data_IF_137922400087
#
_entry.id   IF_137922400087
#
_cell.length_a   1.000
_cell.length_b   1.000
_cell.length_c   1.000
_cell.angle_alpha   90.00
_cell.angle_beta   90.00
_cell.angle_gamma   90.00
#
_symmetry.space_group_name_H-M   'P 1'
#
loop_
_entity.id
_entity.type
_entity.pdbx_description
1 polymer ?
#
# COMPACT_ATOMS: atom_id res chain seq x y z
N UNK A 1 -20.10 14.82 14.50
CA UNK A 1 -19.13 14.05 14.92
C UNK A 1 -17.67 14.56 15.78
N UNK A 2 -17.76 14.09 17.31
CA UNK A 2 -16.44 14.69 17.93
C UNK A 2 -15.38 14.36 17.86
N UNK A 3 -14.31 14.83 18.05
CA UNK A 3 -13.15 14.58 17.62
C UNK A 3 -12.14 14.70 18.59
N UNK A 4 -11.37 13.32 19.35
CA UNK A 4 -10.26 13.69 20.18
C UNK A 4 -9.00 13.05 19.38
N UNK A 5 -8.08 13.72 20.41
CA UNK A 5 -6.90 13.04 20.36
C UNK A 5 -5.72 12.89 21.73
N UNK A 6 -5.03 11.97 21.84
CA UNK A 6 -4.21 10.92 23.01
C UNK A 6 -3.11 11.34 22.80
N UNK A 7 -2.39 11.80 24.11
CA UNK A 7 -1.10 12.65 24.48
C UNK A 7 -0.87 11.94 25.80
N UNK A 8 0.82 11.54 26.20
CA UNK A 8 1.10 11.35 26.73
C UNK A 8 0.82 9.87 27.67
N UNK A 9 0.59 9.05 26.83
CA UNK A 9 0.55 7.59 27.08
C UNK A 9 1.17 6.53 26.35
N UNK A 10 1.38 5.11 27.19
CA UNK A 10 2.40 4.16 26.48
C UNK A 10 1.74 3.53 24.92
N UNK A 11 2.43 2.98 23.97
CA UNK A 11 2.18 2.16 23.03
C UNK A 11 0.89 1.53 22.86
N UNK A 12 0.95 0.63 23.58
CA UNK A 12 -0.35 0.09 24.25
C UNK A 12 -1.71 0.53 24.77
N UNK A 13 -1.73 1.15 25.62
CA UNK A 13 -2.77 1.74 25.98
C UNK A 13 -3.33 2.79 25.35
N UNK A 14 -2.54 3.26 24.76
CA UNK A 14 -2.85 4.70 23.43
C UNK A 14 -3.41 3.99 22.50
N UNK A 15 -3.23 2.71 22.27
CA UNK A 15 -3.96 1.42 20.83
C UNK A 15 -5.30 1.33 21.41
N UNK A 16 -5.50 0.94 22.80
CA UNK A 16 -6.41 0.61 23.24
C UNK A 16 -7.65 1.79 23.63
N UNK A 17 -7.16 2.61 24.26
CA UNK A 17 -8.10 4.25 23.80
C UNK A 17 -8.44 4.52 22.73
N UNK A 18 -7.43 4.65 21.78
CA UNK A 18 -8.06 4.94 20.28
C UNK A 18 -8.84 3.64 19.97
N UNK A 19 -9.29 2.96 20.39
CA UNK A 19 -9.81 1.41 19.55
C UNK A 19 -11.14 1.76 20.99
N UNK A 20 -11.24 1.89 21.73
CA UNK A 20 -12.52 2.35 22.73
C UNK A 20 -13.35 4.01 22.08
N UNK A 21 -12.55 4.21 21.51
CA UNK A 21 -12.77 6.33 20.97
C UNK A 21 -13.46 6.09 19.22
N UNK A 22 -12.81 4.63 18.77
CA UNK A 22 -13.60 4.45 17.57
C UNK A 22 -15.20 3.86 17.43
N UNK A 23 -15.13 2.81 18.63
CA UNK A 23 -16.12 2.02 19.05
C UNK A 23 -17.48 2.80 19.47
N UNK A 24 -16.85 3.63 20.15
CA UNK A 24 -17.50 5.04 20.46
C UNK A 24 -18.12 6.34 19.61
N UNK A 25 -17.94 6.15 18.47
CA UNK A 25 -17.93 6.88 17.20
C UNK A 25 -17.20 8.15 17.37
N UNK A 26 -15.86 8.43 17.66
CA UNK A 26 -15.19 9.67 18.15
C UNK A 26 -14.13 9.47 17.22
N UNK A 27 -14.20 10.69 16.18
CA UNK A 27 -13.05 10.71 15.69
C UNK A 27 -11.58 10.96 15.79
N UNK A 28 -11.18 10.31 16.21
CA UNK A 28 -9.51 10.45 16.62
C UNK A 28 -8.18 10.78 15.37
N UNK A 29 -7.87 11.89 16.22
CA UNK A 29 -6.92 12.68 15.25
C UNK A 29 -5.37 12.13 15.64
N UNK A 30 -4.13 12.59 15.07
CA UNK A 30 -2.65 12.36 15.77
C UNK A 30 -2.37 13.53 16.28
N UNK A 31 -2.62 14.70 16.27
CA UNK A 31 -2.57 15.79 16.78
C UNK A 31 -3.40 16.67 17.23
N UNK A 32 -3.58 17.93 17.48
CA UNK A 32 -3.98 19.20 18.03
C UNK A 32 -4.27 19.90 17.19
N UNK A 33 -5.17 19.87 15.79
CA UNK A 33 -6.05 20.71 14.99
C UNK A 33 -6.94 21.54 15.34
N UNK A 34 -7.18 22.70 14.76
CA UNK A 34 -8.02 23.71 15.26
C UNK A 34 -9.84 22.84 14.64
N UNK A 35 -10.59 23.18 15.96
CA UNK A 35 -11.92 22.50 15.94
C UNK A 35 -11.64 20.92 16.59
N UNK A 36 -10.31 20.65 17.64
CA UNK A 36 -10.23 19.52 18.44
C UNK A 36 -11.42 19.51 19.34
N UNK A 37 -12.32 18.45 19.71
CA UNK A 37 -13.15 18.99 20.48
C UNK A 37 -12.33 18.47 21.90
N UNK A 38 -11.46 17.54 22.14
CA UNK A 38 -10.97 16.22 23.37
C UNK A 38 -9.39 16.16 22.95
N UNK A 39 -8.73 16.85 24.07
CA UNK A 39 -7.16 15.85 24.28
C UNK A 39 -7.27 15.22 25.52
N UNK A 40 -7.21 13.89 25.53
CA UNK A 40 -7.08 13.00 26.70
C UNK A 40 -5.28 13.28 27.19
N UNK A 41 -5.12 13.36 28.07
CA UNK A 41 -3.97 13.51 28.51
C UNK A 41 -3.51 12.14 29.47
N UNK A 42 -2.39 11.46 28.99
CA UNK A 42 -1.97 10.96 29.78
C UNK A 42 -0.81 11.37 30.75
N UNK A 43 0.15 10.14 31.86
CA UNK A 43 0.91 10.75 32.81
C UNK A 43 1.93 11.26 31.93
N UNK A 44 2.44 11.08 30.73
CA UNK A 44 3.71 11.50 30.07
C UNK A 44 3.17 12.55 29.04
N UNK A 45 2.25 13.35 29.40
CA UNK A 45 1.63 14.15 28.81
C UNK A 45 2.64 15.41 28.67
N UNK A 46 3.56 16.05 27.39
CA UNK A 46 4.28 17.13 27.21
C UNK A 46 3.29 18.50 27.43
N UNK A 47 4.15 19.63 28.02
CA UNK A 47 3.26 21.21 27.96
C UNK A 47 2.58 21.52 26.27
N UNK A 48 3.60 21.56 25.44
CA UNK A 48 2.98 21.89 24.09
C UNK A 48 2.09 21.86 23.59
N UNK A 49 1.31 20.54 23.73
CA UNK A 49 -0.09 19.76 23.29
C UNK A 49 -1.05 20.19 24.44
N UNK A 50 -0.58 20.23 25.91
CA UNK A 50 -1.80 20.69 26.56
C UNK A 50 -2.20 22.16 26.31
N UNK A 51 -1.26 23.05 25.69
CA UNK A 51 -1.46 24.69 25.22
C UNK A 51 -1.76 25.00 23.92
N UNK A 52 -1.51 24.15 23.38
CA UNK A 52 -1.83 23.72 21.94
C UNK A 52 -3.36 23.70 22.09
N UNK A 53 -3.53 22.85 22.78
CA UNK A 53 -5.11 22.33 22.75
C UNK A 53 -5.99 23.37 23.77
N UNK A 54 -5.34 24.35 24.85
CA UNK A 54 -6.25 25.13 24.97
C UNK A 54 -6.40 26.40 24.67
N UNK A 55 -5.20 26.85 23.58
CA UNK A 55 -5.24 27.69 23.12
C UNK A 55 -6.50 27.70 21.60
N UNK A 56 -6.68 26.20 21.47
CA UNK A 56 -7.89 25.92 20.45
C UNK A 56 -9.43 25.62 21.12
N UNK A 57 -9.32 26.13 22.20
CA UNK A 57 -10.41 25.79 23.06
C UNK A 57 -11.24 24.30 23.23
N UNK A 58 -9.94 23.35 22.99
CA UNK A 58 -10.53 21.86 23.58
C UNK A 58 -10.35 21.24 24.62
N UNK A 59 -11.48 21.12 25.12
CA UNK A 59 -11.32 20.17 26.37
C UNK A 59 -10.52 19.06 27.29
N UNK A 60 -9.66 19.62 27.74
CA UNK A 60 -8.87 18.17 28.79
C UNK A 60 -9.61 17.31 29.28
N UNK A 61 -9.51 16.25 29.19
CA UNK A 61 -9.61 14.95 29.54
C UNK A 61 -8.20 13.98 30.06
N UNK A 62 -8.54 13.40 31.32
CA UNK A 62 -8.03 12.05 31.78
C UNK A 62 -8.13 10.69 31.25
N UNK A 63 -7.43 9.56 30.89
CA UNK A 63 -7.99 8.62 30.94
C UNK A 63 -9.64 7.74 31.19
N UNK A 64 -9.55 8.09 32.55
CA UNK A 64 -10.30 7.78 33.43
C UNK A 64 -11.55 8.54 33.39
N UNK A 65 -11.67 9.76 32.76
CA UNK A 65 -12.63 10.73 32.24
C UNK A 65 -13.18 10.53 31.19
N UNK A 66 -12.29 10.09 30.16
CA UNK A 66 -12.90 9.87 28.63
C UNK A 66 -13.54 8.57 29.04
N UNK A 67 -13.00 7.08 29.55
CA UNK A 67 -13.32 5.79 29.76
C UNK A 67 -14.73 6.01 30.54
N UNK A 68 -15.22 7.09 31.33
CA UNK A 68 -16.74 6.96 31.91
C UNK A 68 -17.71 7.68 31.05
N UNK A 69 -16.77 8.47 29.78
CA UNK A 69 -17.80 9.21 29.16
C UNK A 69 -18.74 8.22 28.59
N UNK A 70 -20.02 8.33 28.55
CA UNK A 70 -21.27 7.88 28.06
C UNK A 70 -21.21 7.93 26.56
N UNK A 71 -21.51 6.86 25.85
CA UNK A 71 -21.83 6.66 24.06
C UNK A 71 -22.91 7.43 23.92
N UNK A 72 -22.74 8.13 23.06
CA UNK A 72 -23.97 8.99 22.55
C UNK A 72 -25.10 8.15 21.96
N UNK A 73 -25.98 7.85 23.18
CA UNK A 73 -27.22 7.07 22.30
C UNK A 73 -28.44 7.86 22.12
N UNK A 74 -28.16 8.80 20.68
CA UNK A 74 -30.00 8.78 20.20
C UNK A 74 -30.23 7.62 18.99
N UNK A 75 -31.19 7.02 19.18
CA UNK A 75 -31.74 6.09 18.97
C UNK A 75 -32.85 6.88 17.58
N UNK A 76 -32.69 6.53 16.34
CA UNK A 76 -33.79 6.88 15.37
C UNK A 76 -33.52 6.64 13.81
N UNK A 77 -33.45 5.22 13.34
CA UNK A 77 -35.11 4.69 13.17
C UNK A 77 -34.97 4.10 11.64
N UNK A 78 -35.31 3.23 11.36
CA UNK A 78 -35.97 2.42 10.01
C UNK A 78 -35.12 1.99 9.22
N UNK A 79 -34.77 0.58 8.52
CA UNK A 79 -34.82 0.04 7.23
C UNK A 79 -33.67 0.00 6.35
N UNK A 80 -33.72 -1.61 6.16
CA UNK A 80 -32.98 -2.69 5.28
C UNK A 80 -32.94 -1.71 3.68
N UNK A 81 -31.48 -2.32 3.23
CA UNK A 81 -30.93 -2.21 1.89
C UNK A 81 -29.50 -2.35 2.00
N UNK A 82 -28.77 -3.75 1.52
CA UNK A 82 -27.52 -4.15 1.44
C UNK A 82 -26.85 -3.36 0.41
N UNK A 83 -27.04 -2.18 0.69
CA UNK A 83 -25.78 -0.90 0.10
C UNK A 83 -24.04 -1.08 0.21
N UNK A 84 -23.74 -1.72 -0.69
CA UNK A 84 -22.51 -1.74 -0.60
C UNK A 84 -21.13 -0.37 -0.49
N UNK A 85 -20.02 -0.94 -0.03
CA UNK A 85 -19.52 -0.20 0.79
C UNK A 85 -19.27 1.47 0.09
N UNK A 86 -19.52 2.24 1.11
CA UNK A 86 -18.93 3.72 0.29
C UNK A 86 -17.51 3.29 0.10
N UNK A 87 -17.23 3.13 -1.44
CA UNK A 87 -16.05 3.74 -2.24
C UNK A 87 -15.91 5.49 -1.55
N UNK A 88 -14.83 5.54 -0.80
CA UNK A 88 -14.42 6.91 -0.42
C UNK A 88 -13.80 7.47 -1.80
N UNK A 89 -14.86 8.25 -2.35
CA UNK A 89 -14.57 9.28 -3.57
C UNK A 89 -13.51 10.31 -2.87
N UNK A 90 -12.42 10.66 -2.64
CA UNK A 90 -11.94 11.61 -2.07
C UNK A 90 -12.10 12.43 -3.58
N UNK A 91 -12.69 13.76 -3.43
CA UNK A 91 -12.71 14.81 -4.40
C UNK A 91 -11.78 15.83 -3.54
N UNK A 92 -10.70 15.39 -3.34
CA UNK A 92 -9.58 16.62 -3.47
C UNK A 92 -9.80 17.15 -4.77
N UNK A 93 -10.39 18.46 -4.82
CA UNK A 93 -10.66 19.73 -6.13
C UNK A 93 -8.75 20.38 -6.26
N UNK A 94 -8.34 19.24 -6.71
CA UNK A 94 -6.70 19.64 -7.24
C UNK A 94 -6.97 19.77 -8.74
N UNK A 95 -6.61 20.97 -9.28
CA UNK A 95 -6.57 21.34 -10.93
C UNK A 95 -5.55 20.25 -11.71
N UNK A 96 -4.28 19.95 -11.09
CA UNK A 96 -3.80 18.89 -12.12
C UNK A 96 -4.65 17.40 -11.73
N UNK A 97 -5.35 17.03 -11.06
CA UNK A 97 -5.90 15.53 -11.13
C UNK A 97 -7.33 16.25 -11.96
N UNK A 98 -8.10 17.15 -11.95
CA UNK A 98 -8.75 17.16 -12.93
C UNK A 98 -8.86 17.46 -14.36
N UNK A 99 -7.67 18.16 -14.29
CA UNK A 99 -7.13 17.69 -15.94
C UNK A 99 -6.35 16.39 -16.23
N UNK A 100 -5.48 15.87 -15.74
CA UNK A 100 -5.28 14.69 -15.85
C UNK A 100 -6.82 13.46 -16.35
N UNK A 101 -7.63 13.95 -15.61
CA UNK A 101 -9.01 13.02 -15.51
C UNK A 101 -9.72 13.65 -16.91
N UNK A 102 -9.67 14.57 -17.12
CA UNK A 102 -10.35 15.15 -18.76
C UNK A 102 -9.52 14.83 -19.48
N UNK A 103 -8.22 14.32 -18.98
CA UNK A 103 -7.34 14.35 -20.82
C UNK A 103 -6.92 12.23 -21.18
N UNK A 104 -7.63 12.05 -19.96
CA UNK A 104 -7.71 10.45 -20.08
C UNK A 104 -8.83 10.42 -20.76
N UNK A 105 -10.11 11.07 -20.29
CA UNK A 105 -11.74 10.73 -20.86
C UNK A 105 -11.31 11.21 -22.41
N UNK A 106 -10.86 12.08 -23.03
CA UNK A 106 -10.38 12.88 -24.25
C UNK A 106 -9.69 12.24 -24.98
N UNK A 107 -8.76 11.12 -24.01
CA UNK A 107 -7.15 10.30 -24.42
C UNK A 107 -6.45 11.53 -25.44
N UNK A 108 -6.39 12.66 -24.73
CA UNK A 108 -5.46 13.70 -25.50
C UNK A 108 -4.13 13.60 -25.00
N UNK A 109 -3.20 14.22 -25.07
CA UNK A 109 -1.65 14.65 -24.91
C UNK A 109 -1.54 15.10 -24.32
N UNK A 110 -0.80 15.44 -23.12
CA UNK A 110 -0.03 16.43 -22.44
C UNK A 110 1.44 16.45 -22.25
N UNK A 111 2.54 17.82 -22.41
CA UNK A 111 3.52 17.81 -22.11
C UNK A 111 3.71 17.96 -20.30
N UNK A 112 4.61 17.25 -19.95
CA UNK A 112 4.90 17.20 -18.44
C UNK A 112 6.53 17.77 -18.40
N UNK A 113 6.65 17.65 -17.18
CA UNK A 113 8.37 17.89 -16.99
C UNK A 113 8.03 16.85 -15.04
N UNK A 114 8.96 15.75 -16.04
CA UNK A 114 8.94 15.02 -14.42
C UNK A 114 9.73 14.80 -14.05
N UNK A 115 9.43 14.78 -12.58
CA UNK A 115 10.69 14.48 -11.16
C UNK A 115 11.64 13.26 -10.67
N UNK A 116 10.90 12.42 -11.41
CA UNK A 116 11.09 10.86 -10.81
C UNK A 116 11.68 10.07 -12.28
N UNK A 117 12.52 8.91 -11.23
CA UNK A 117 13.67 8.26 -11.36
C UNK A 117 14.67 8.70 -12.26
N UNK A 118 15.30 7.92 -13.15
CA UNK A 118 17.13 8.04 -13.62
C UNK A 118 17.07 9.09 -14.58
N UNK A 119 16.11 9.61 -14.99
CA UNK A 119 15.87 10.83 -16.24
C UNK A 119 14.83 11.75 -15.84
N UNK A 120 15.49 12.59 -14.28
CA UNK A 120 14.46 13.56 -13.70
C UNK A 120 14.64 14.93 -14.58
N UNK A 121 13.34 15.38 -14.72
CA UNK A 121 13.68 17.03 -14.84
C UNK A 121 13.53 17.15 -16.16
N UNK A 122 13.04 16.08 -17.12
CA UNK A 122 13.23 15.75 -18.46
C UNK A 122 11.87 16.01 -18.74
N UNK A 123 11.02 17.26 -19.79
CA UNK A 123 10.17 17.15 -20.64
C UNK A 123 9.93 16.05 -21.43
N UNK A 124 8.19 15.83 -21.52
CA UNK A 124 7.98 14.35 -21.85
C UNK A 124 6.26 14.75 -22.68
N UNK A 125 6.28 14.29 -23.48
CA UNK A 125 4.69 14.41 -24.32
C UNK A 125 4.15 13.21 -23.79
N UNK A 126 3.19 12.88 -23.03
CA UNK A 126 2.86 11.87 -22.97
C UNK A 126 0.95 11.59 -23.05
N UNK A 127 1.00 10.30 -23.45
CA UNK A 127 -1.05 10.51 -23.30
C UNK A 127 -1.53 9.88 -21.74
N UNK A 128 -1.99 10.06 -21.10
CA UNK A 128 -3.21 9.60 -20.12
C UNK A 128 -3.84 8.70 -20.39
N UNK A 129 -3.07 7.42 -19.56
CA UNK A 129 -4.30 6.43 -19.77
C UNK A 129 -5.72 6.50 -18.55
N UNK A 130 -4.78 5.54 -17.38
CA UNK A 130 -5.65 5.93 -16.26
C UNK A 130 -4.31 5.90 -15.27
N UNK A 131 -5.65 6.82 -14.31
CA UNK A 131 -4.93 6.95 -13.20
C UNK A 131 -5.48 6.27 -11.46
N UNK A 132 -4.20 5.66 -10.95
CA UNK A 132 -4.50 4.23 -10.03
C UNK A 132 -4.63 5.32 -8.36
N UNK A 133 -5.27 4.77 -7.89
CA UNK A 133 -6.00 4.66 -6.25
C UNK A 133 -4.63 5.59 -5.41
N UNK A 134 -3.47 4.81 -5.97
CA UNK A 134 -2.13 5.68 -5.10
C UNK A 134 -1.39 6.43 -5.64
N UNK A 135 -2.47 7.67 -6.74
CA UNK A 135 -1.69 8.64 -7.11
C UNK A 135 -0.48 8.49 -8.48
N UNK A 136 -0.49 7.41 -9.10
CA UNK A 136 0.41 7.01 -9.95
C UNK A 136 -0.38 7.01 -11.37
N UNK A 137 0.05 7.68 -11.70
CA UNK A 137 -0.38 8.00 -13.83
C UNK A 137 0.19 7.03 -14.72
N UNK A 138 -0.91 5.65 -14.97
CA UNK A 138 -0.20 5.22 -16.29
C UNK A 138 -0.50 6.11 -17.92
N UNK A 139 0.70 6.16 -18.40
CA UNK A 139 0.85 7.05 -19.47
C UNK A 139 1.11 6.28 -20.69
N UNK A 140 1.38 6.54 -22.02
CA UNK A 140 2.07 5.93 -23.16
C UNK A 140 3.33 7.28 -23.24
N UNK A 141 4.56 7.11 -23.02
CA UNK A 141 5.50 7.77 -23.31
C UNK A 141 5.29 8.37 -24.99
N UNK A 142 5.40 9.69 -25.30
CA UNK A 142 5.40 9.65 -26.71
C UNK A 142 6.71 10.34 -27.18
N UNK A 143 7.66 10.59 -26.02
CA UNK A 143 9.01 11.32 -25.72
C UNK A 143 10.15 10.33 -26.55
N UNK A 144 9.65 8.62 -26.59
CA UNK A 144 10.23 7.73 -26.93
C UNK A 144 9.61 7.08 -28.29
N UNK A 145 10.59 6.85 -29.18
CA UNK A 145 10.34 6.34 -30.68
C UNK A 145 9.19 5.22 -30.08
N UNK A 146 9.36 4.29 -29.27
CA UNK A 146 8.69 3.12 -29.40
C UNK A 146 7.39 2.85 -28.62
N UNK A 147 7.09 4.32 -28.34
CA UNK A 147 6.02 4.60 -27.06
C UNK A 147 5.49 3.55 -26.23
N UNK A 148 6.93 3.66 -24.92
CA UNK A 148 6.20 2.28 -24.13
C UNK A 148 5.44 3.21 -23.21
N UNK A 149 4.54 2.00 -22.07
CA UNK A 149 3.60 2.54 -21.75
C UNK A 149 4.28 2.40 -20.01
N UNK A 150 4.78 4.01 -19.26
CA UNK A 150 5.21 4.01 -18.37
C UNK A 150 4.28 4.31 -17.45
N UNK A 151 4.62 4.51 -15.87
CA UNK A 151 3.83 4.88 -14.46
C UNK A 151 4.71 5.87 -14.22
N UNK A 152 4.02 7.30 -13.52
CA UNK A 152 4.52 8.83 -13.35
C UNK A 152 3.90 8.41 -12.29
N UNK A 153 4.25 8.85 -10.82
CA UNK A 153 4.28 9.20 -9.60
C UNK A 153 3.89 10.73 -9.82
N UNK A 154 2.33 11.25 -9.57
CA UNK A 154 1.61 12.46 -10.28
C UNK A 154 2.34 13.72 -9.05
N UNK A 155 2.61 13.30 -8.07
CA UNK A 155 3.82 14.13 -7.25
C UNK A 155 4.66 15.10 -7.41
N UNK A 156 5.01 13.93 -8.51
CA UNK A 156 6.75 14.12 -9.16
C UNK A 156 5.96 15.06 -10.46
N UNK A 157 5.04 15.47 -11.28
CA UNK A 157 4.48 15.70 -12.64
C UNK A 157 4.37 17.12 -12.21
N UNK A 158 5.42 17.83 -13.25
CA UNK A 158 4.96 19.24 -13.46
C UNK A 158 4.01 19.12 -14.56
N UNK A 159 3.11 20.67 -14.39
CA UNK A 159 2.34 21.00 -15.99
C UNK A 159 3.39 22.60 -15.93
N UNK A 160 3.71 23.07 -17.21
CA UNK A 160 3.54 24.34 -16.83
C UNK A 160 2.31 25.04 -16.88
N UNK A 161 2.76 25.98 -15.69
CA UNK A 161 1.03 26.88 -15.24
C UNK A 161 -0.08 26.17 -14.54
N UNK A 162 0.16 25.00 -14.18
CA UNK A 162 -1.15 24.55 -12.87
C UNK A 162 0.25 24.13 -11.68
N UNK A 163 -0.53 24.28 -10.71
CA UNK A 163 0.51 23.92 -9.45
C UNK A 163 0.12 22.41 -9.48
N UNK A 164 1.75 22.40 -8.67
CA UNK A 164 1.88 20.42 -8.20
C UNK A 164 0.89 20.83 -7.24
N UNK A 165 0.28 18.78 -7.41
CA UNK A 165 -0.21 18.32 -6.06
C UNK A 165 1.07 17.91 -5.02
N UNK A 166 0.94 19.30 -4.43
CA UNK A 166 1.57 18.90 -3.05
C UNK A 166 0.99 18.21 -1.80
N UNK A 167 0.95 16.45 -2.26
CA UNK A 167 0.67 15.90 -1.03
C UNK A 167 1.41 15.96 0.35
N UNK A 168 0.67 15.61 1.25
CA UNK A 168 0.89 16.15 2.90
C UNK A 168 2.28 15.09 2.80
N UNK A 169 3.54 15.20 2.97
CA UNK A 169 4.53 14.54 2.79
C UNK A 169 3.81 13.10 3.13
N UNK A 170 3.76 11.90 1.81
CA UNK A 170 3.02 11.43 2.07
C UNK A 170 4.11 10.22 3.09
N UNK A 171 3.45 10.02 4.33
CA UNK A 171 4.03 8.96 5.17
C UNK A 171 3.88 7.59 4.05
N UNK A 172 4.57 7.40 3.35
CA UNK A 172 5.76 6.86 2.94
C UNK A 172 6.37 6.88 4.58
N UNK A 173 5.58 6.07 5.58
CA UNK A 173 6.56 4.97 5.86
C UNK A 173 7.77 4.81 4.64
N UNK A 174 8.67 5.42 4.50
CA UNK A 174 9.68 5.26 4.27
C UNK A 174 9.64 3.60 4.28
N UNK A 175 9.53 2.53 3.20
CA UNK A 175 9.16 1.58 3.53
C UNK A 175 10.10 1.17 4.68
N UNK A 176 9.93 0.68 5.92
CA UNK A 176 11.09 0.94 7.18
C UNK A 176 12.01 0.28 6.19
N UNK A 177 13.07 0.62 5.93
CA UNK A 177 14.07 -0.13 5.07
C UNK A 177 14.21 -1.09 6.25
N UNK A 178 13.25 -2.58 6.14
CA UNK A 178 13.38 -3.05 6.89
C UNK A 178 14.99 -3.57 6.89
N UNK A 179 15.38 -3.34 8.52
CA UNK A 179 17.07 -3.63 8.44
C UNK A 179 16.74 -4.93 8.59
N UNK A 180 17.45 -5.61 6.39
CA UNK A 180 17.35 -6.90 6.78
C UNK A 180 18.54 -7.36 7.42
N UNK A 181 18.29 -8.94 8.28
CA UNK A 181 19.46 -9.68 8.21
C UNK A 181 19.44 -10.44 6.95
N UNK A 182 20.47 -9.42 5.81
CA UNK A 182 21.16 -10.10 4.67
C UNK A 182 21.74 -11.67 5.03
N UNK A 183 20.93 -12.26 4.65
CA UNK A 183 21.65 -13.80 4.73
C UNK A 183 20.83 -14.55 5.49
N UNK A 184 19.83 -15.19 5.59
CA UNK A 184 18.75 -15.62 6.42
C UNK A 184 18.61 -17.39 5.37
N UNK A 185 18.98 -16.98 4.03
CA UNK A 185 18.67 -17.82 3.46
C UNK A 185 19.97 -18.06 2.05
N UNK A 186 20.66 -18.86 2.07
CA UNK A 186 22.09 -19.35 1.25
C UNK A 186 21.55 -19.59 -0.25
N UNK A 187 20.77 -20.32 -0.35
CA UNK A 187 20.18 -20.87 -1.90
C UNK A 187 18.69 -21.13 -1.46
N UNK A 188 18.21 -21.36 -3.08
CA UNK A 188 16.37 -21.31 -3.15
C UNK A 188 16.08 -22.54 -2.34
N UNK A 189 16.97 -23.76 -2.58
CA UNK A 189 15.85 -24.82 -1.16
C UNK A 189 15.95 -24.69 0.41
N UNK A 190 16.69 -23.36 0.78
CA UNK A 190 16.90 -22.72 1.93
C UNK A 190 14.86 -22.11 1.81
N UNK A 191 15.45 -21.43 1.38
CA UNK A 191 13.25 -20.72 1.17
C UNK A 191 12.25 -21.40 1.07
N UNK A 192 12.48 -22.66 -0.03
CA UNK A 192 11.41 -23.63 -0.06
C UNK A 192 11.22 -24.58 1.36
N UNK A 193 12.53 -24.91 1.86
CA UNK A 193 12.38 -25.50 3.56
C UNK A 193 11.85 -24.98 4.59
N UNK A 194 12.23 -23.49 4.01
CA UNK A 194 11.59 -22.71 5.05
C UNK A 194 9.76 -22.42 4.96
N UNK A 195 9.58 -22.50 4.31
CA UNK A 195 7.87 -21.91 3.35
C UNK A 195 7.43 -22.77 3.14
N UNK A 196 7.39 -23.99 3.05
CA UNK A 196 6.78 -25.24 2.44
C UNK A 196 5.61 -25.71 2.70
N UNK A 197 5.60 -25.65 4.14
CA UNK A 197 4.75 -26.03 4.91
C UNK A 197 3.59 -25.00 4.81
N UNK A 198 4.17 -23.92 5.09
CA UNK A 198 2.44 -22.24 5.19
C UNK A 198 1.91 -22.74 4.15
N UNK A 199 3.24 -22.85 2.72
CA UNK A 199 2.13 -22.63 1.54
C UNK A 199 1.39 -23.98 0.97
N UNK A 200 1.60 -24.90 1.69
CA UNK A 200 0.81 -26.02 1.41
C UNK A 200 -0.51 -25.82 2.05
N UNK A 201 0.06 -25.50 3.13
CA UNK A 201 -0.99 -25.06 4.51
C UNK A 201 -2.29 -23.75 3.93
N UNK A 202 -1.92 -23.42 3.03
CA UNK A 202 -2.75 -22.24 2.19
C UNK A 202 -3.27 -22.71 1.06
N UNK A 203 -3.19 -24.08 0.89
CA UNK A 203 -3.76 -24.34 -0.31
C UNK A 203 -2.53 -24.53 -1.96
N UNK A 204 -1.86 -24.29 -1.27
CA UNK A 204 -0.84 -24.46 -2.58
C UNK A 204 -0.19 -25.02 -2.88
N UNK A 205 0.06 -25.90 -4.26
CA UNK A 205 0.76 -26.49 -4.50
C UNK A 205 2.57 -25.93 -5.01
N UNK A 206 3.40 -26.30 -4.16
CA UNK A 206 4.88 -26.35 -4.23
C UNK A 206 6.00 -27.06 -5.02
N UNK A 207 6.45 -26.81 -6.47
CA UNK A 207 6.90 -27.17 -7.17
C UNK A 207 8.50 -26.61 -7.14
N UNK A 208 9.77 -27.12 -6.77
CA UNK A 208 11.13 -26.75 -6.97
C UNK A 208 11.86 -27.47 -8.29
N UNK A 209 12.77 -26.91 -9.13
CA UNK A 209 13.08 -26.88 -10.31
C UNK A 209 14.67 -27.14 -9.90
N UNK A 210 16.06 -28.19 -10.49
CA UNK A 210 17.58 -27.83 -10.13
C UNK A 210 17.94 -27.55 -10.99
N UNK A 211 18.79 -27.05 -11.47
CA UNK A 211 19.95 -26.99 -12.64
C UNK A 211 20.47 -27.99 -13.11
N UNK A 212 21.42 -27.53 -13.98
CA UNK A 212 22.31 -28.60 -14.47
C UNK A 212 23.32 -28.70 -13.48
N UNK A 213 23.70 -28.23 -12.19
CA UNK A 213 24.98 -28.56 -11.23
C UNK A 213 23.97 -29.12 -10.12
N UNK A 214 23.01 -29.05 -10.23
CA UNK A 214 21.85 -29.83 -9.24
C UNK A 214 21.54 -28.82 -8.30
N UNK A 215 21.73 -27.75 -8.46
CA UNK A 215 21.36 -26.70 -7.05
C UNK A 215 19.53 -26.48 -7.55
N UNK A 216 19.18 -26.37 -6.41
CA UNK A 216 17.49 -25.70 -7.05
C UNK A 216 17.81 -23.87 -7.42
N UNK A 217 17.16 -24.07 -8.66
CA UNK A 217 17.27 -22.90 -9.10
C UNK A 217 16.29 -22.00 -9.47
N UNK A 218 14.68 -22.67 -9.26
CA UNK A 218 13.20 -21.89 -9.27
C UNK A 218 12.60 -22.86 -8.14
N UNK A 219 11.62 -21.99 -7.76
CA UNK A 219 10.53 -22.26 -7.03
C UNK A 219 9.57 -21.52 -7.46
N UNK A 220 8.66 -22.92 -7.32
CA UNK A 220 7.22 -22.29 -7.95
C UNK A 220 5.80 -22.72 -6.93
N UNK A 221 4.79 -21.61 -6.59
CA UNK A 221 3.55 -21.75 -6.38
C UNK A 221 2.60 -21.93 -6.96
N UNK A 222 1.42 -23.04 -7.20
CA UNK A 222 0.94 -23.00 -8.12
C UNK A 222 -0.72 -23.32 -7.46
N UNK A 223 -2.02 -22.97 -8.06
CA UNK A 223 -2.85 -22.80 -8.09
C UNK A 223 -3.56 -24.26 -8.38
N UNK A 224 -4.86 -24.40 -7.93
CA UNK A 224 -5.52 -26.11 -8.71
C UNK A 224 -6.20 -25.67 -9.40
N UNK A 225 -6.46 -26.58 -10.75
CA UNK A 225 -7.58 -26.50 -11.30
C UNK A 225 -9.07 -26.98 -10.49
N UNK A 226 -10.24 -26.80 -11.40
CA UNK A 226 -11.47 -27.41 -10.25
C UNK A 226 -11.49 -29.12 -10.59
N UNK A 227 -10.97 -29.45 -11.64
CA UNK A 227 -10.18 -30.94 -11.48
C UNK A 227 -9.42 -31.39 -10.03
N UNK A 228 -9.04 -30.77 -9.05
CA UNK A 228 -7.93 -30.83 -7.68
C UNK A 228 -6.57 -31.10 -8.76
N UNK A 229 -6.24 -30.88 -9.84
CA UNK A 229 -4.84 -31.06 -10.39
C UNK A 229 -4.11 -29.81 -10.24
N UNK A 230 -3.00 -29.87 -9.75
CA UNK A 230 -1.98 -28.29 -10.18
C UNK A 230 -2.06 -27.55 -11.43
N UNK A 231 -2.33 -26.60 -11.55
CA UNK A 231 -1.61 -26.19 -12.50
C UNK A 231 -0.66 -25.53 -13.11
N UNK A 232 0.20 -25.95 -14.76
CA UNK A 232 1.10 -25.99 -15.04
C UNK A 232 1.29 -24.34 -14.77
N UNK A 233 1.22 -23.72 -14.86
CA UNK A 233 1.31 -21.83 -14.86
C UNK A 233 1.63 -21.76 -13.05
N UNK A 234 2.42 -21.28 -12.94
CA UNK A 234 2.46 -20.94 -11.33
C UNK A 234 1.70 -19.71 -11.32
N UNK A 235 1.57 -19.72 -9.89
CA UNK A 235 0.90 -18.65 -9.50
C UNK A 235 2.19 -17.25 -9.78
N UNK A 236 3.18 -17.39 -8.45
CA UNK A 236 3.85 -16.99 -8.48
C UNK A 236 5.52 -18.09 -8.52
N UNK A 237 6.19 -17.61 -9.27
CA UNK A 237 7.85 -18.07 -9.01
C UNK A 237 8.96 -17.53 -8.36
N UNK A 238 9.62 -18.13 -7.99
CA UNK A 238 11.40 -17.18 -7.69
C UNK A 238 12.32 -18.16 -8.58
N UNK A 239 12.87 -17.75 -8.87
CA UNK A 239 14.50 -18.17 -9.93
C UNK A 239 15.68 -17.61 -9.72
N UNK A 240 16.50 -18.20 -10.02
CA UNK A 240 17.89 -17.92 -10.25
C UNK A 240 18.56 -17.98 -11.56
N UNK A 241 18.73 -16.71 -11.85
CA UNK A 241 19.43 -16.02 -13.41
C UNK A 241 20.56 -15.43 -13.17
N UNK A 242 21.92 -16.78 -13.32
CA UNK A 242 22.93 -16.08 -13.70
C UNK A 242 23.51 -15.04 -14.25
N UNK A 243 22.55 -15.21 -15.68
CA UNK A 243 22.97 -14.17 -16.51
C UNK A 243 22.95 -12.80 -16.26
N UNK A 244 21.95 -12.19 -15.08
CA UNK A 244 22.19 -11.04 -15.03
C UNK A 244 22.36 -10.97 -13.33
N UNK A 245 23.84 -10.16 -13.65
CA UNK A 245 25.13 -9.96 -12.80
C UNK A 245 24.97 -9.54 -11.75
N UNK A 246 23.87 -8.20 -12.23
CA UNK A 246 23.76 -7.16 -10.70
C UNK A 246 22.44 -7.47 -9.87
N UNK A 247 21.60 -8.04 -10.63
CA UNK A 247 20.10 -8.79 -9.87
C UNK A 247 19.67 -9.99 -10.20
N UNK A 248 20.75 -11.11 -9.80
CA UNK A 248 20.38 -12.60 -10.83
C UNK A 248 19.19 -13.16 -9.87
N UNK A 249 18.33 -12.91 -8.87
CA UNK A 249 16.44 -13.37 -8.15
C UNK A 249 16.10 -12.67 -9.04
N UNK A 250 14.92 -13.47 -9.75
CA UNK A 250 13.88 -12.89 -10.70
C UNK A 250 12.70 -14.13 -9.83
N UNK A 251 11.78 -12.75 -9.30
CA UNK A 251 10.64 -12.98 -9.13
C UNK A 251 9.22 -12.79 -10.44
N UNK A 252 8.16 -13.58 -10.52
CA UNK A 252 7.26 -13.50 -11.77
C UNK A 252 6.31 -14.02 -10.98
N UNK A 253 4.59 -13.75 -11.30
CA UNK A 253 4.23 -13.29 -10.20
C UNK A 253 2.58 -13.48 -11.96
N UNK A 254 1.39 -14.13 -12.02
CA UNK A 254 0.81 -14.28 -13.06
C UNK A 254 -0.08 -13.08 -13.38
N UNK A 255 -0.45 -12.46 -12.14
CA UNK A 255 -1.69 -11.71 -12.49
C UNK A 255 -0.30 -10.30 -12.42
N UNK A 256 0.62 -10.45 -12.50
CA UNK A 256 1.69 -8.91 -12.45
C UNK A 256 2.34 -9.38 -14.24
N UNK A 257 2.02 -8.19 -15.01
CA UNK A 257 2.92 -8.75 -16.72
C UNK A 257 4.43 -8.20 -16.28
N UNK A 258 4.78 -7.54 -14.94
CA UNK A 258 6.50 -7.49 -14.49
C UNK A 258 7.00 -7.97 -13.66
N UNK A 259 8.12 -8.67 -14.17
CA UNK A 259 9.19 -9.17 -13.94
C UNK A 259 10.23 -8.67 -12.65
N UNK A 260 9.80 -8.76 -11.45
CA UNK A 260 10.82 -8.18 -10.18
C UNK A 260 11.92 -8.77 -10.29
N UNK A 261 13.20 -8.20 -10.26
CA UNK A 261 14.41 -8.57 -9.95
C UNK A 261 15.58 -7.89 -9.05
N UNK A 262 16.01 -8.61 -8.50
CA UNK A 262 16.51 -8.44 -6.75
C UNK A 262 17.89 -8.64 -6.66
N UNK A 263 18.75 -7.93 -6.39
CA UNK A 263 20.61 -8.43 -5.85
C UNK A 263 20.27 -9.53 -4.75
N UNK A 264 19.47 -9.62 -3.86
CA UNK A 264 19.54 -10.53 -2.77
C UNK A 264 18.46 -11.32 -2.67
N UNK A 265 18.69 -12.56 -2.42
CA UNK A 265 17.97 -13.51 -2.43
C UNK A 265 16.36 -13.15 -1.07
N UNK A 266 17.44 -12.72 -0.04
CA UNK A 266 16.41 -13.05 1.34
C UNK A 266 15.19 -11.52 0.41
N UNK A 267 15.20 -10.60 0.03
CA UNK A 267 14.60 -9.77 -0.75
C UNK A 267 13.44 -10.64 -1.83
N UNK A 268 14.44 -10.63 -2.57
CA UNK A 268 13.39 -11.94 -3.51
C UNK A 268 12.47 -12.63 -2.72
N UNK A 269 12.56 -13.54 -1.82
CA UNK A 269 12.04 -14.55 -1.34
C UNK A 269 10.66 -14.25 -0.49
N UNK A 270 10.89 -12.33 0.18
CA UNK A 270 9.63 -12.17 0.93
C UNK A 270 9.21 -11.64 0.31
N UNK A 271 9.46 -10.94 -0.96
CA UNK A 271 8.00 -10.46 -2.43
C UNK A 271 7.61 -11.83 -2.46
N UNK A 272 8.48 -13.32 -3.19
CA UNK A 272 7.91 -14.17 -3.77
C UNK A 272 6.73 -14.75 -2.74
N UNK A 273 7.09 -14.78 -1.58
CA UNK A 273 6.11 -15.18 -0.10
C UNK A 273 4.81 -13.80 -0.22
N UNK A 274 4.89 -12.86 -0.15
CA UNK A 274 4.07 -11.68 -0.04
C UNK A 274 2.77 -11.56 -1.01
N UNK A 275 3.43 -11.97 -2.59
CA UNK A 275 2.76 -12.28 -3.71
C UNK A 275 1.76 -13.84 -3.68
N UNK A 276 2.13 -14.88 -3.44
CA UNK A 276 1.83 -15.96 -2.90
C UNK A 276 0.52 -15.84 -1.87
N UNK A 277 0.33 -15.07 -0.27
CA UNK A 277 -0.02 -14.46 0.02
C UNK A 277 -1.26 -13.87 -0.70
N UNK A 278 -1.19 -12.56 -1.14
CA UNK A 278 -2.00 -12.13 -2.05
C UNK A 278 -3.09 -12.99 -3.17
N UNK A 279 -2.12 -13.58 -3.63
CA UNK A 279 -2.82 -14.60 -4.62
C UNK A 279 -3.82 -15.97 -3.95
N UNK A 280 -3.37 -15.58 -2.47
CA UNK A 280 -4.55 -16.53 -1.87
C UNK A 280 -5.87 -16.22 -1.21
N UNK A 281 -5.86 -14.87 -1.00
CA UNK A 281 -6.93 -14.15 -1.00
C UNK A 281 -8.61 -13.84 -2.19
N UNK A 282 -7.96 -14.31 -3.03
CA UNK A 282 -8.43 -14.42 -4.17
C UNK A 282 -9.34 -15.74 -4.54
N UNK A 283 -10.66 -15.52 -2.94
CA UNK A 283 -11.45 -16.64 -3.44
C UNK A 283 -12.45 -16.74 -4.70
N UNK A 284 -12.16 -17.83 -5.39
CA UNK A 284 -13.33 -18.05 -6.88
C UNK A 284 -14.30 -18.00 -6.64
N UNK A 285 -14.53 -16.06 -7.40
CA UNK A 285 -16.05 -16.11 -7.85
C UNK A 285 -16.83 -17.16 -8.50
N UNK A 286 -17.96 -17.46 -7.08
CA UNK A 286 -18.78 -18.23 -7.27
C UNK A 286 -19.38 -17.55 -9.01
N UNK A 287 -19.49 -17.53 -9.77
CA UNK A 287 -19.78 -17.39 -11.03
C UNK A 287 -20.64 -18.72 -10.92
N UNK A 288 -22.34 -17.92 -11.19
CA UNK A 288 -23.20 -19.50 -10.93
C UNK A 288 -23.27 -20.12 -12.52
#
# INVERSE_FOLDING_TARGET
MKTICFTGFGKNEKNELIEVAKQRGYSVKGDVIKGLCYLCCGENAGPSKINKAKENGSELLSAAEFLNLSPLSEVVGCDMSPDIPPTMTIHDEHELLDLLWSLIDAKKTISIVYHGGGTAGAERSITPLTLLDNFTLRAIDLSIPSHPIKTFSVEKIEVPGIERLNLPPHQSKKRKKKQYSVGMYKNIADVHAAFVDTLQGMGWHVATYMDDSGLCSRLDVCDFFKNGKPRKTPVVSLSYQPENLTRPFVCRCRDIEFVSTYAHLDSAAEMFISLAYAGSEDEPEVRG
#
